data_IF_537627310678
#
_entry.id   IF_537627310678
#
_cell.length_a   1.000
_cell.length_b   1.000
_cell.length_c   1.000
_cell.angle_alpha   90.00
_cell.angle_beta   90.00
_cell.angle_gamma   90.00
#
_symmetry.space_group_name_H-M   'P 1'
#
loop_
_entity.id
_entity.type
_entity.pdbx_description
1 polymer ?
#
# COMPACT_ATOMS: atom_id res chain seq x y z
N UNK A 1 5.70 7.35 18.04
CA UNK A 1 6.82 7.38 16.85
C UNK A 1 5.46 6.89 15.65
N UNK A 2 6.02 7.70 14.55
CA UNK A 2 5.49 7.42 13.16
C UNK A 2 5.85 6.39 12.25
N UNK A 3 5.30 4.98 11.97
CA UNK A 3 5.34 4.59 11.05
C UNK A 3 4.83 5.17 9.24
N UNK A 4 5.20 5.10 8.32
CA UNK A 4 4.81 5.43 6.96
C UNK A 4 5.29 4.61 6.23
N UNK A 5 4.23 4.38 5.15
CA UNK A 5 4.30 3.13 4.33
C UNK A 5 3.96 3.86 2.93
N UNK A 6 4.80 4.01 1.61
CA UNK A 6 4.81 4.61 0.55
C UNK A 6 4.42 3.18 -0.48
N UNK A 7 3.16 2.98 -1.14
CA UNK A 7 3.28 2.21 -2.24
C UNK A 7 3.36 3.13 -3.63
N UNK A 8 4.03 2.82 -4.40
CA UNK A 8 3.96 2.83 -6.02
C UNK A 8 3.70 1.20 -6.99
N UNK A 9 2.30 1.89 -7.36
CA UNK A 9 1.61 1.05 -8.42
C UNK A 9 1.44 1.23 -9.70
N UNK A 10 1.65 0.11 -10.96
CA UNK A 10 0.59 0.33 -11.98
C UNK A 10 -0.75 -0.44 -12.16
N UNK A 11 -1.33 0.31 -13.00
CA UNK A 11 -2.84 -0.14 -13.34
C UNK A 11 -2.40 -0.35 -14.54
N UNK A 12 -3.36 -1.84 -14.48
CA UNK A 12 -3.05 -3.10 -15.67
C UNK A 12 -4.42 -3.48 -15.39
N UNK A 13 -4.89 -4.41 -17.05
CA UNK A 13 -6.22 -4.41 -17.02
C UNK A 13 -5.96 -6.10 -17.34
N UNK A 14 -6.81 -7.17 -16.42
CA UNK A 14 -6.43 -8.74 -16.63
C UNK A 14 -7.89 -9.26 -16.94
N UNK A 15 -8.32 -9.85 -17.90
CA UNK A 15 -9.37 -10.21 -18.45
C UNK A 15 -10.35 -9.22 -18.27
N UNK A 16 -10.31 -7.78 -19.00
CA UNK A 16 -11.35 -6.41 -18.55
C UNK A 16 -10.97 -6.15 -17.68
N UNK A 17 -10.76 -6.64 -16.18
CA UNK A 17 -10.81 -6.22 -14.65
C UNK A 17 -9.64 -5.28 -14.54
N UNK A 18 -9.90 -4.13 -14.37
CA UNK A 18 -8.74 -3.00 -13.81
C UNK A 18 -8.61 -3.81 -12.33
N UNK A 19 -6.57 -3.76 -12.71
CA UNK A 19 -6.45 -4.10 -11.31
C UNK A 19 -4.99 -2.82 -10.87
N UNK A 20 -4.62 -2.33 -9.90
CA UNK A 20 -3.32 -1.91 -8.91
C UNK A 20 -2.52 -2.59 -8.76
N UNK A 21 -1.66 -3.19 -9.28
CA UNK A 21 -0.45 -3.72 -8.54
C UNK A 21 0.87 -3.00 -8.45
N UNK A 22 1.19 -3.57 -7.31
CA UNK A 22 2.51 -3.05 -6.79
C UNK A 22 3.84 -3.03 -7.69
N UNK A 23 4.90 -1.93 -7.64
CA UNK A 23 5.80 -1.68 -8.54
C UNK A 23 6.36 -1.72 -7.44
N UNK A 24 6.65 -0.35 -6.65
CA UNK A 24 7.46 -0.73 -4.71
C UNK A 24 6.75 0.16 -4.21
N UNK A 25 7.39 -0.69 -2.85
CA UNK A 25 7.27 -0.05 -1.41
C UNK A 25 7.88 0.46 -0.64
N UNK A 26 7.99 1.32 0.18
CA UNK A 26 8.96 1.79 1.04
C UNK A 26 8.18 2.27 2.57
N UNK A 27 9.04 2.19 3.32
CA UNK A 27 8.37 1.46 4.46
C UNK A 27 9.22 2.40 5.71
N UNK A 28 9.16 3.61 6.47
CA UNK A 28 9.51 3.93 7.45
C UNK A 28 9.12 3.45 9.14
N UNK A 29 9.66 3.27 9.90
CA UNK A 29 8.85 2.53 11.14
C UNK A 29 8.79 0.83 10.75
N UNK A 30 7.43 0.42 11.11
CA UNK A 30 6.93 -0.74 11.24
C UNK A 30 5.83 -0.66 10.52
N UNK A 31 5.68 -1.35 9.21
CA UNK A 31 4.23 -2.06 8.85
C UNK A 31 3.71 -3.30 9.08
N UNK A 32 3.87 -3.40 10.07
CA UNK A 32 3.47 -5.07 10.82
C UNK A 32 1.88 -4.63 11.21
N UNK A 33 1.15 -6.01 10.58
CA UNK A 33 1.44 -7.51 10.85
C UNK A 33 1.16 -7.34 8.62
N UNK A 34 1.35 -6.32 8.22
CA UNK A 34 0.48 -6.24 6.50
C UNK A 34 2.14 -6.04 5.83
N UNK A 35 2.99 -6.92 6.59
CA UNK A 35 4.59 -6.53 5.46
C UNK A 35 4.19 -7.66 4.43
N UNK A 36 3.87 -9.06 4.71
CA UNK A 36 3.56 -9.91 3.37
C UNK A 36 2.33 -9.43 2.38
N UNK A 37 1.81 -8.34 2.44
CA UNK A 37 1.11 -8.10 1.60
C UNK A 37 1.73 -6.49 0.69
N UNK A 38 3.08 -6.73 0.96
CA UNK A 38 3.87 -5.15 0.93
C UNK A 38 4.64 -5.65 -0.11
N UNK A 39 4.54 -6.39 -1.32
CA UNK A 39 5.68 -6.48 -2.05
C UNK A 39 5.20 -6.69 -3.18
N UNK A 40 6.58 -6.34 -4.18
CA UNK A 40 6.58 -6.30 -6.05
C UNK A 40 5.84 -7.47 -6.20
N UNK A 41 4.47 -7.16 -7.53
CA UNK A 41 4.13 -7.59 -8.20
C UNK A 41 2.42 -8.29 -7.41
N UNK A 42 2.23 -7.89 -6.15
CA UNK A 42 0.90 -7.87 -5.04
C UNK A 42 0.08 -6.73 -5.46
N UNK A 43 -1.36 -7.19 -5.24
CA UNK A 43 -2.01 -6.47 -5.04
C UNK A 43 -2.72 -5.49 -4.72
N UNK A 44 -2.56 -3.73 -4.40
CA UNK A 44 -3.02 -2.67 -4.20
C UNK A 44 -3.94 -3.11 -2.64
N UNK A 45 -4.94 -3.49 -3.44
CA UNK A 45 -6.36 -3.69 -2.62
C UNK A 45 -5.97 -4.30 -1.35
N UNK A 46 -5.56 -5.75 -0.88
CA UNK A 46 -5.26 -6.53 -0.13
C UNK A 46 -4.47 -5.70 1.22
N UNK A 47 -3.02 -5.19 0.50
CA UNK A 47 -2.64 -4.36 1.10
C UNK A 47 -2.71 -3.17 1.59
N UNK A 48 -3.40 -2.30 0.95
CA UNK A 48 -4.05 -1.08 1.56
C UNK A 48 -5.06 -1.72 2.66
N UNK A 49 -6.03 -2.83 2.50
CA UNK A 49 -7.05 -2.79 3.06
C UNK A 49 -6.10 -3.17 4.27
N UNK A 50 -5.36 -4.14 4.35
CA UNK A 50 -4.66 -4.49 5.61
C UNK A 50 -3.95 -3.14 6.84
N UNK A 51 -3.69 -2.30 5.96
CA UNK A 51 -2.86 -1.02 6.47
C UNK A 51 -3.78 -0.31 7.42
N UNK A 52 -5.36 -0.14 5.97
CA UNK A 52 -6.29 0.21 7.19
C UNK A 52 -7.02 -0.10 8.40
N UNK A 53 -7.14 -1.11 8.27
CA UNK A 53 -7.69 -2.21 9.26
C UNK A 53 -6.38 -1.85 10.46
N UNK A 54 -5.09 -1.64 10.28
CA UNK A 54 -3.86 -2.42 11.48
C UNK A 54 -3.79 -0.13 11.83
N UNK A 55 -4.62 0.46 11.71
CA UNK A 55 -4.09 1.97 12.30
C UNK A 55 -3.66 3.08 11.47
N UNK A 56 -3.34 2.17 9.91
CA UNK A 56 -2.86 3.46 9.16
C UNK A 56 -3.82 4.16 8.96
N UNK A 57 -4.14 5.42 8.42
CA UNK A 57 -4.37 6.23 7.77
C UNK A 57 -3.99 6.97 6.44
N UNK A 58 -4.72 6.79 5.07
CA UNK A 58 -4.17 7.03 3.85
C UNK A 58 -3.92 8.79 3.54
N UNK A 59 -3.21 9.31 3.68
CA UNK A 59 -3.09 10.80 3.57
C UNK A 59 -2.73 11.28 2.09
N UNK A 60 -2.33 10.13 1.30
CA UNK A 60 -2.08 10.58 0.03
C UNK A 60 -2.33 9.19 -0.99
N UNK A 61 -3.28 9.61 -1.72
CA UNK A 61 -3.88 8.52 -3.19
C UNK A 61 -4.02 9.61 -4.16
N UNK A 62 -2.65 9.82 -5.09
CA UNK A 62 -2.69 10.42 -6.22
C UNK A 62 -1.98 9.60 -7.19
N UNK A 63 -2.31 9.66 -8.70
CA UNK A 63 -2.04 9.27 -9.80
C UNK A 63 -1.38 7.88 -9.43
N UNK A 64 -0.40 7.19 -9.22
CA UNK A 64 0.09 5.84 -9.19
C UNK A 64 0.62 5.46 -7.77
N UNK A 65 0.81 6.53 -6.58
CA UNK A 65 1.48 6.70 -5.42
C UNK A 65 -0.03 6.73 -4.55
N UNK A 66 0.78 6.05 -3.43
CA UNK A 66 -0.39 5.97 -1.91
C UNK A 66 0.56 6.08 -1.07
N UNK A 67 0.21 6.97 0.01
CA UNK A 67 1.22 7.20 1.14
C UNK A 67 0.11 6.85 2.41
N UNK A 68 0.56 6.26 3.16
CA UNK A 68 -0.32 5.41 4.74
C UNK A 68 0.83 6.27 5.93
N UNK A 69 0.33 6.51 6.85
CA UNK A 69 0.36 7.06 7.90
C UNK A 69 -0.20 6.68 9.15
N UNK A 70 1.15 5.79 10.77
CA UNK A 70 0.14 5.60 11.40
C UNK A 70 0.94 6.44 12.58
N UNK A 71 0.12 6.74 13.65
CA UNK A 71 1.19 7.49 14.83
C UNK A 71 0.67 6.69 15.96
N UNK A 72 1.31 5.91 16.40
CA UNK A 72 2.02 5.07 17.56
C UNK A 72 2.54 6.34 18.97
#
# INVERSE_FOLDING_TARGET
MTDVVVILFRRIRVNGVRRRIIRDVSIIGSAAPCNQLLMIGRRVGPAARCLLNNGFQRVLSRDNVLVFIRVR
#
